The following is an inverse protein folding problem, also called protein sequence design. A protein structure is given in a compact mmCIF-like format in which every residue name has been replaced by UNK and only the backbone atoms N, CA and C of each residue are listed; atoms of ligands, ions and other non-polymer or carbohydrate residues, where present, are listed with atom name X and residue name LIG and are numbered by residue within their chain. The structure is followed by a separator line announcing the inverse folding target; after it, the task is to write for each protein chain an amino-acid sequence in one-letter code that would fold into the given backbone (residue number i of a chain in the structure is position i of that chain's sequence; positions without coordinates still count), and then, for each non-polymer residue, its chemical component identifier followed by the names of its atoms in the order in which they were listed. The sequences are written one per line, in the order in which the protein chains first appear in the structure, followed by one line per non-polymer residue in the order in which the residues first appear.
data_IF_199611063119
#
_entry.id   IF_199611063119
#
_cell.length_a   1.000
_cell.length_b   1.000
_cell.length_c   1.000
_cell.angle_alpha   90.00
_cell.angle_beta   90.00
_cell.angle_gamma   90.00
#
_symmetry.space_group_name_H-M   'P 1'
#
loop_
_entity.id
_entity.type
_entity.pdbx_description
1 polymer ?
#
# COMPACT_ATOMS: atom_id res chain seq x y z
N UNK A 1 14.09 -1.44 8.71
CA UNK A 1 13.78 -2.30 7.68
C UNK A 1 12.57 -2.62 8.10
N UNK A 2 11.55 -3.41 9.32
CA UNK A 2 10.35 -3.75 9.13
C UNK A 2 9.67 -2.87 8.63
N UNK A 3 9.49 -1.78 9.29
CA UNK A 3 8.78 -0.50 9.02
C UNK A 3 9.13 0.07 7.86
N UNK A 4 10.09 0.01 7.21
CA UNK A 4 10.11 0.50 5.39
C UNK A 4 9.55 -0.72 4.64
N UNK A 5 9.84 -1.67 4.87
CA UNK A 5 8.88 -2.62 3.96
C UNK A 5 7.68 -2.67 4.26
N UNK A 6 7.03 -2.38 4.98
CA UNK A 6 5.83 -2.17 5.39
C UNK A 6 5.03 -1.09 4.47
N UNK A 7 5.96 0.51 5.01
CA UNK A 7 5.51 1.33 4.44
C UNK A 7 5.64 1.88 3.31
N UNK A 8 6.99 1.63 2.63
CA UNK A 8 7.34 1.38 0.83
C UNK A 8 6.20 0.73 0.22
N UNK A 9 6.06 -0.17 0.19
CA UNK A 9 4.93 -1.14 -0.25
C UNK A 9 3.33 -0.39 -0.39
N UNK A 10 2.71 0.10 1.46
CA UNK A 10 1.87 1.05 1.14
C UNK A 10 1.49 2.24 0.95
N UNK A 11 3.01 3.05 0.43
CA UNK A 11 3.09 4.09 0.01
C UNK A 11 2.65 4.28 -1.36
N UNK A 12 2.79 3.23 -2.33
CA UNK A 12 2.37 3.16 -3.37
C UNK A 12 0.66 3.07 -3.39
N UNK A 13 0.18 1.92 -2.95
CA UNK A 13 -1.25 1.14 -2.93
C UNK A 13 -1.91 2.87 -2.04
N UNK A 14 -1.45 3.29 -1.20
CA UNK A 14 -2.46 4.59 -0.88
C UNK A 14 -2.50 5.68 -2.05
N UNK A 15 -1.70 6.01 -2.25
CA UNK A 15 -1.44 7.00 -3.56
C UNK A 15 -2.48 6.44 -5.08
N UNK A 16 -2.26 5.05 -5.27
CA UNK A 16 -2.96 4.32 -6.29
C UNK A 16 -4.44 4.73 -6.10
N UNK A 17 -4.74 3.83 -4.66
CA UNK A 17 -6.57 3.81 -4.24
C UNK A 17 -7.17 5.63 -4.17
N UNK A 18 -6.04 6.40 -3.65
CA UNK A 18 -6.40 7.61 -3.56
C UNK A 18 -6.91 8.40 -5.09
N UNK A 19 -6.03 8.28 -5.98
CA UNK A 19 -6.02 8.63 -7.12
C UNK A 19 -6.79 8.11 -7.87
N UNK A 20 -7.43 6.78 -8.05
CA UNK A 20 -7.94 6.29 -8.86
C UNK A 20 -9.65 5.79 -8.53
N UNK A 21 -9.30 5.66 -6.98
CA UNK A 21 -10.87 5.88 -6.50
C UNK A 21 -11.53 6.56 -5.74
N UNK A 22 -10.63 7.50 -5.24
CA UNK A 22 -11.19 8.42 -4.11
C UNK A 22 -10.99 9.83 -4.34
N UNK A 23 -10.49 10.07 -5.46
CA UNK A 23 -9.92 11.61 -5.73
C UNK A 23 -11.07 12.72 -6.45
N UNK A 24 -11.72 13.71 -5.83
CA UNK A 24 -12.46 14.27 -5.46
C UNK A 24 -12.17 15.29 -6.77
N UNK A 25 -11.04 15.53 -7.68
CA UNK A 25 -11.31 16.14 -8.98
C UNK A 25 -9.95 17.32 -8.19
N UNK A 26 -10.52 18.17 -7.21
CA UNK A 26 -9.55 19.00 -6.47
C UNK A 26 -7.96 18.18 -6.14
N UNK A 27 -7.37 19.42 -6.56
CA UNK A 27 -6.06 18.80 -5.56
C UNK A 27 -5.47 20.01 -4.19
N UNK A 28 -5.94 19.35 -3.07
CA UNK A 28 -5.73 19.91 -2.00
C UNK A 28 -3.98 19.15 -1.78
N UNK A 29 -3.19 20.47 -0.68
CA UNK A 29 -1.70 20.20 -0.50
C UNK A 29 -1.36 18.98 0.10
N UNK A 30 -2.58 18.91 0.77
CA UNK A 30 -2.57 18.01 2.03
C UNK A 30 -2.79 16.33 1.19
N UNK A 31 -3.65 16.47 0.23
CA UNK A 31 -3.93 15.41 -0.30
C UNK A 31 -2.13 14.60 -0.92
N UNK A 32 -1.83 15.89 -1.58
CA UNK A 32 -0.72 15.85 -3.11
C UNK A 32 0.99 15.43 -1.53
N UNK A 33 0.76 15.87 -0.75
CA UNK A 33 1.83 15.72 0.75
C UNK A 33 1.66 13.89 1.22
N UNK A 34 0.57 13.81 1.53
CA UNK A 34 0.23 12.25 1.97
C UNK A 34 0.17 11.20 1.34
N UNK A 35 -0.10 11.44 0.15
CA UNK A 35 -0.03 10.42 -1.24
C UNK A 35 1.24 10.54 -1.97
N UNK A 36 1.17 11.60 -2.62
CA UNK A 36 2.19 11.69 -3.94
C UNK A 36 3.41 11.97 -3.11
N UNK A 37 4.12 12.87 -2.40
CA UNK A 37 4.89 12.96 -2.04
C UNK A 37 5.88 11.97 -0.61
N UNK A 38 5.06 11.39 -0.24
CA UNK A 38 5.01 10.20 0.87
C UNK A 38 5.52 9.08 -0.20
N UNK A 39 4.89 8.67 -1.51
CA UNK A 39 5.51 7.66 -2.54
C UNK A 39 7.01 8.28 -2.97
N UNK A 40 6.86 9.46 -3.15
CA UNK A 40 8.15 10.00 -4.32
C UNK A 40 9.22 9.27 -3.31
N UNK A 41 9.52 9.91 -1.60
CA UNK A 41 9.78 9.91 -1.00
C UNK A 41 10.48 8.20 -0.76
N UNK A 42 9.37 7.41 -0.53
CA UNK A 42 9.30 6.05 0.01
C UNK A 42 10.24 5.26 -1.53
N UNK A 43 10.20 5.74 -2.55
CA UNK A 43 11.27 5.31 -3.75
C UNK A 43 11.93 5.67 -3.43
N UNK A 44 12.37 7.01 -3.66
CA UNK A 44 14.13 7.14 -3.38
C UNK A 44 14.69 6.63 -1.59
N UNK A 45 14.17 6.46 -1.11
CA UNK A 45 14.64 5.66 -0.09
C UNK A 45 15.26 4.41 -0.61
N UNK A 46 13.96 3.93 -1.24
CA UNK A 46 13.97 2.56 -1.22
C UNK A 46 15.38 2.40 -2.93
N UNK A 47 16.05 3.57 -3.36
CA UNK A 47 16.41 3.43 -4.38
C UNK A 47 18.32 3.73 -3.34
N UNK A 48 17.97 4.71 -2.87
CA UNK A 48 19.59 4.81 -2.22
C UNK A 48 20.08 4.13 -1.12
N UNK A 49 18.66 3.78 -0.10
CA UNK A 49 18.90 3.13 1.02
C UNK A 49 19.70 1.26 0.41
N UNK A 50 20.88 1.04 1.54
CA UNK A 50 20.82 -0.24 1.16
C UNK A 50 19.85 -1.24 1.86
N UNK A 51 18.78 -0.79 1.97
CA UNK A 51 17.52 -1.61 2.98
C UNK A 51 17.77 -3.20 2.14
N UNK A 52 17.66 -4.27 2.30
CA UNK A 52 17.57 -5.54 2.13
C UNK A 52 16.06 -5.71 1.91
N UNK A 53 15.72 -6.40 0.68
CA UNK A 53 14.07 -6.66 0.36
C UNK A 53 14.69 -8.47 -0.13
N UNK A 54 12.97 -8.91 0.54
CA UNK A 54 13.27 -10.49 0.18
C UNK A 54 11.54 -10.24 -0.29
N UNK A 55 11.00 -11.21 -0.93
CA UNK A 55 9.51 -11.64 -1.63
C UNK A 55 8.97 -11.98 -0.43
N UNK A 56 9.64 -12.90 0.64
CA UNK A 56 8.56 -13.36 1.75
C UNK A 56 8.52 -12.07 2.65
N UNK A 57 9.71 -11.17 2.67
CA UNK A 57 8.94 -9.47 3.21
C UNK A 57 7.51 -9.01 3.04
N UNK A 58 6.94 -9.70 1.71
CA UNK A 58 5.43 -9.60 1.55
C UNK A 58 4.68 -10.10 2.74
N UNK A 59 4.74 -10.89 3.64
CA UNK A 59 3.78 -11.13 4.49
C UNK A 59 3.65 -9.47 5.25
N UNK A 60 4.61 -9.15 5.73
CA UNK A 60 4.27 -7.69 6.90
C UNK A 60 3.46 -6.70 6.61
N UNK A 61 3.70 -6.46 5.00
CA UNK A 61 1.87 -5.48 4.73
C UNK A 61 1.43 -6.28 4.35
N UNK A 62 1.04 -7.34 4.27
CA UNK A 62 0.05 -7.98 4.14
C UNK A 62 -0.76 -7.95 5.43
N UNK A 63 -0.14 -8.75 6.93
CA UNK A 63 -0.42 -8.75 8.18
C UNK A 63 -0.77 -7.22 8.45
N UNK A 64 -0.51 -6.32 8.24
CA UNK A 64 -1.01 -4.71 7.97
C UNK A 64 -1.88 -4.03 7.59
N UNK A 65 -2.13 -4.82 6.22
CA UNK A 65 -3.57 -4.42 5.70
C UNK A 65 -4.94 -5.71 6.21
N UNK A 66 -4.80 -6.91 6.42
CA UNK A 66 -5.55 -7.49 7.06
C UNK A 66 -5.85 -6.66 8.72
N UNK A 67 -4.87 -5.90 9.81
CA UNK A 67 -5.16 -5.78 10.53
C UNK A 67 -6.25 -4.23 10.15
N UNK A 68 -5.67 -3.34 8.89
CA UNK A 68 -6.77 -2.18 9.38
C UNK A 68 -7.75 -2.69 8.85
N UNK A 69 -8.63 -3.81 7.59
CA UNK A 69 -9.36 -4.53 6.96
C UNK A 69 -10.58 -4.90 8.53
N UNK A 70 -9.73 -5.44 9.47
CA UNK A 70 -10.27 -5.54 10.66
C UNK A 70 -10.99 -4.60 11.44
N UNK A 71 -9.78 -3.70 11.40
CA UNK A 71 -10.23 -2.30 12.54
C UNK A 71 -11.15 -1.51 11.59
N UNK A 72 -11.33 -1.56 10.29
CA UNK A 72 -11.98 -1.02 9.44
C UNK A 72 -13.58 -1.64 9.54
N UNK A 73 -13.77 -2.66 9.02
CA UNK A 73 -15.07 -3.33 9.71
C UNK A 73 -15.45 -3.62 10.97
N UNK A 74 -14.72 -3.66 12.06
CA UNK A 74 -15.17 -3.17 13.46
C UNK A 74 -15.80 -1.81 13.44
N UNK A 75 -15.02 -1.08 12.84
CA UNK A 75 -15.81 0.86 12.97
C UNK A 75 -17.20 0.44 12.28
N UNK A 76 -17.29 -0.05 11.50
CA UNK A 76 -18.49 0.06 10.71
C UNK A 76 -19.72 -0.56 11.31
N UNK A 77 -19.21 -1.59 12.14
CA UNK A 77 -20.26 -2.61 12.81
C UNK A 77 -21.26 -1.68 14.46
N UNK A 78 -20.26 -0.30 14.68
CA UNK A 78 -20.58 0.22 15.73
C UNK A 78 -21.74 0.54 15.06
N UNK A 79 -22.00 1.78 13.47
CA UNK A 79 -23.16 2.21 13.03
C UNK A 79 -23.14 1.68 11.79
N UNK A 80 -23.64 0.95 11.42
CA UNK A 80 -23.86 0.81 9.87
C UNK A 80 -23.79 1.80 8.99
N UNK A 81 -24.78 3.05 9.50
CA UNK A 81 -25.47 3.56 8.33
C UNK A 81 -24.62 5.05 8.51
N UNK A 82 -24.25 4.89 9.27
CA UNK A 82 -23.30 6.57 9.48
C UNK A 82 -21.55 6.44 9.10
N UNK A 83 -20.99 4.56 9.74
CA UNK A 83 -19.61 4.26 9.65
C UNK A 83 -19.15 3.89 8.26
N UNK A 84 -19.51 4.53 7.32
CA UNK A 84 -19.07 3.57 5.98
C UNK A 84 -18.15 5.11 5.74
N UNK A 85 -17.11 3.81 5.81
CA UNK A 85 -15.20 4.38 5.12
C UNK A 85 -15.17 4.07 3.88
N UNK A 86 -15.14 5.15 3.13
CA UNK A 86 -15.01 5.19 1.18
C UNK A 86 -16.39 4.02 0.73
N UNK A 87 -16.93 5.01 1.08
CA UNK A 87 -18.15 3.79 0.25
C UNK A 87 -18.09 2.96 -1.17
N UNK A 88 -17.09 4.00 -1.68
CA UNK A 88 -16.76 3.28 -3.34
C UNK A 88 -16.07 2.02 -2.87
N UNK A 89 -15.39 2.16 -2.48
CA UNK A 89 -14.41 0.71 -1.90
C UNK A 89 -14.33 -0.21 -0.84
N UNK A 90 -15.02 0.35 0.23
CA UNK A 90 -15.64 -0.07 2.00
C UNK A 90 -16.76 -0.16 2.33
N UNK A 91 -17.31 -0.37 1.29
CA UNK A 91 -19.01 -0.21 1.90
C UNK A 91 -19.15 -1.89 2.47
N UNK A 92 -19.30 -2.61 3.93
CA UNK A 92 -19.91 -3.31 4.21
C UNK A 92 -21.09 -3.42 4.43
N UNK A 93 -21.70 -2.87 3.83
CA UNK A 93 -23.37 -2.78 3.64
C UNK A 93 -23.51 -3.84 2.68
N UNK A 94 -22.51 -4.08 1.67
CA UNK A 94 -22.69 -4.29 0.38
C UNK A 94 -21.12 -5.18 0.56
N UNK A 95 -20.98 -6.43 0.98
CA UNK A 95 -19.51 -6.62 1.43
C UNK A 95 -19.13 -8.05 0.33
N UNK A 96 -19.67 -7.82 -0.89
CA UNK A 96 -18.81 -8.59 -2.06
C UNK A 96 -18.02 -7.46 -2.09
N UNK A 97 -17.77 -6.19 -2.46
CA UNK A 97 -16.99 -5.48 -3.58
C UNK A 97 -15.83 -5.33 -2.22
N UNK A 98 -15.96 -4.85 -1.01
CA UNK A 98 -14.61 -4.46 -0.34
C UNK A 98 -13.67 -6.05 -0.25
N UNK A 99 -14.85 -7.52 0.30
CA UNK A 99 -14.17 -8.54 0.07
C UNK A 99 -13.18 -8.86 -1.15
N UNK A 100 -13.81 -8.42 -2.81
CA UNK A 100 -13.01 -8.59 -3.49
C UNK A 100 -12.10 -7.71 -3.81
N UNK A 101 -12.28 -6.81 -3.46
CA UNK A 101 -10.78 -5.20 -3.55
C UNK A 101 -10.18 -5.88 -2.45
N UNK A 102 -10.52 -6.72 -1.26
CA UNK A 102 -9.10 -7.15 -0.26
C UNK A 102 -8.22 -8.24 -0.99
N UNK A 103 -8.83 -9.29 -1.51
CA UNK A 103 -8.24 -10.55 -2.56
C UNK A 103 -7.84 -10.33 -3.90
N UNK A 104 -8.22 -9.28 -4.29
CA UNK A 104 -7.28 -8.42 -5.56
C UNK A 104 -6.00 -7.75 -4.57
N UNK A 105 -6.39 -6.84 -3.35
CA UNK A 105 -4.99 -6.27 -3.05
C UNK A 105 -3.91 -7.33 -2.89
N UNK A 106 -4.68 -8.14 -1.78
CA UNK A 106 -3.59 -9.46 -1.21
C UNK A 106 -2.68 -10.30 -2.12
N UNK A 107 -3.80 -10.90 -3.15
CA UNK A 107 -3.26 -11.85 -4.15
C UNK A 107 -2.15 -10.95 -5.35
N UNK A 108 -2.83 -10.09 -5.83
CA UNK A 108 -2.27 -9.96 -7.02
C UNK A 108 -1.73 -8.06 -6.67
N UNK A 109 -1.96 -7.46 -6.43
CA UNK A 109 -1.29 -5.75 -5.96
C UNK A 109 -0.25 -6.14 -4.58
N UNK A 110 -0.47 -6.38 -3.95
CA UNK A 110 0.76 -7.09 -2.92
C UNK A 110 2.02 -7.73 -3.27
N UNK A 111 2.19 -8.80 -3.90
CA UNK A 111 2.98 -9.84 -4.47
C UNK A 111 3.27 -8.76 -5.79
N UNK A 112 2.89 -8.54 -6.43
CA UNK A 112 3.40 -7.57 -7.46
C UNK A 112 4.26 -6.57 -6.76
N UNK A 113 3.94 -5.44 -6.01
CA UNK A 113 4.40 -4.54 -5.61
C UNK A 113 5.57 -4.97 -4.96
N UNK A 114 5.70 -6.32 -3.79
CA UNK A 114 6.87 -6.72 -3.31
C UNK A 114 8.03 -7.26 -4.26
N UNK A 115 7.58 -7.79 -5.32
CA UNK A 115 8.37 -8.20 -6.49
C UNK A 115 9.30 -6.84 -7.06
N UNK A 116 7.93 -6.22 -7.58
CA UNK A 116 8.63 -4.75 -7.86
C UNK A 116 10.04 -4.41 -7.07
N UNK A 117 9.65 -4.03 -5.46
CA UNK A 117 10.50 -3.66 -4.49
C UNK A 117 11.97 -4.94 -4.51
N UNK A 118 11.46 -6.43 -4.32
CA UNK A 118 12.49 -6.84 -5.19
C UNK A 118 13.60 -6.79 -5.61
N UNK A 119 12.47 -6.58 -7.61
CA UNK A 119 13.60 -6.13 -8.03
C UNK A 119 14.57 -4.97 -8.71
N UNK A 120 14.21 -4.13 -7.55
CA UNK A 120 14.95 -2.64 -7.49
C UNK A 120 16.27 -3.52 -6.56
N UNK A 121 15.79 -3.99 -5.57
CA UNK A 121 17.06 -4.42 -4.65
C UNK A 121 18.28 -5.31 -5.41
N UNK A 122 17.47 -6.18 -6.12
CA UNK A 122 18.85 -7.08 -6.66
C UNK A 122 19.03 -6.40 -8.18
N UNK A 123 18.26 -5.24 -8.54
CA UNK A 123 19.27 -4.30 -9.49
C UNK A 123 20.82 -3.39 -8.73
N UNK A 124 20.29 -3.28 -7.61
CA UNK A 124 21.36 -2.66 -6.70
C UNK A 124 22.34 -3.36 -6.38
N UNK A 125 21.99 -4.41 -6.15
CA UNK A 125 23.36 -5.81 -5.84
C UNK A 125 23.85 -6.14 -7.67
N UNK A 126 23.45 -6.20 -8.28
CA UNK A 126 23.82 -6.05 -9.46
C UNK A 126 24.92 -5.18 -9.82
N UNK A 127 24.82 -3.89 -9.61
CA UNK A 127 25.01 -2.58 -10.20
C UNK A 127 26.52 -2.52 -9.38
N UNK A 128 26.24 -3.14 -8.14
CA UNK A 128 27.40 -2.89 -6.84
C UNK A 128 28.62 -3.78 -7.03
N UNK A 129 28.17 -4.79 -7.55
CA UNK A 129 28.95 -6.16 -7.90
C UNK A 129 29.41 -5.97 -9.58
N UNK A 130 29.14 -4.74 -10.23
CA UNK A 130 29.97 -4.91 -11.66
C UNK A 130 30.91 -3.82 -11.10
N UNK A 131 30.37 -2.35 -10.78
CA UNK A 131 31.55 -1.73 -10.21
C UNK A 131 32.41 -1.69 -9.57
N UNK A 132 32.43 -2.40 -8.01
CA UNK A 132 33.55 -2.94 -7.12
C UNK A 132 33.74 -4.14 -7.46
#
# INVERSE_FOLDING_TARGET
WFLTNVISVWALIVTIIYYVALFGGVYKASDVNVHMMNTVVMLIDTIVCATPVKLFHAIYPIIYGLAYVTCNAIYWSTDPKKNVLYAVIMDWNTPAYPVGVLFGMLIVVLPLLQAMYFGIYRLKLLIFKKIF
#
